data_IF_857369376260
#
_entry.id   IF_857369376260
#
_cell.length_a   1.000
_cell.length_b   1.000
_cell.length_c   1.000
_cell.angle_alpha   90.00
_cell.angle_beta   90.00
_cell.angle_gamma   90.00
#
_symmetry.space_group_name_H-M   'P 1'
#
loop_
_entity.id
_entity.type
_entity.pdbx_description
1 polymer ?
#
# COMPACT_ATOMS: atom_id res chain seq x y z
N UNK A 1 60.19 22.67 42.18
CA UNK A 1 59.70 21.98 41.53
C UNK A 1 58.34 22.88 41.66
N UNK A 2 58.05 23.22 40.58
CA UNK A 2 56.64 24.35 40.44
C UNK A 2 55.56 22.75 39.68
N UNK A 3 54.39 22.82 39.78
CA UNK A 3 53.68 21.61 39.19
C UNK A 3 52.49 22.55 38.32
N UNK A 4 52.36 22.24 37.16
CA UNK A 4 51.30 22.76 36.80
C UNK A 4 50.09 22.20 36.16
N UNK A 5 48.84 22.52 36.93
CA UNK A 5 47.75 21.54 36.35
C UNK A 5 46.50 22.38 35.22
N UNK A 6 46.21 21.53 34.45
CA UNK A 6 44.85 21.40 33.60
C UNK A 6 43.64 20.79 34.19
N UNK A 7 42.53 21.23 34.26
CA UNK A 7 41.47 20.97 34.03
C UNK A 7 41.09 20.32 32.68
N UNK A 8 40.58 18.94 32.46
CA UNK A 8 40.08 18.80 30.98
C UNK A 8 38.85 18.54 30.69
N UNK A 9 38.65 18.26 31.99
CA UNK A 9 36.90 17.65 31.92
C UNK A 9 35.83 18.66 30.78
N UNK A 10 36.01 19.80 30.90
CA UNK A 10 35.23 20.24 29.55
C UNK A 10 35.86 20.99 28.07
N UNK A 11 36.93 20.04 28.24
CA UNK A 11 37.60 20.44 27.02
C UNK A 11 37.26 18.66 25.98
N UNK A 12 36.89 17.67 26.42
CA UNK A 12 36.48 16.09 26.07
C UNK A 12 35.44 16.11 25.61
N UNK A 13 35.03 15.58 24.79
CA UNK A 13 33.30 15.71 24.14
C UNK A 13 33.09 14.42 23.68
N UNK A 14 31.90 13.73 23.57
CA UNK A 14 31.37 12.61 23.29
C UNK A 14 30.16 13.01 22.02
N UNK A 15 30.67 12.43 21.01
CA UNK A 15 29.20 13.00 20.11
C UNK A 15 29.02 11.60 19.71
N UNK A 16 27.26 11.63 19.80
CA UNK A 16 26.45 10.54 19.18
C UNK A 16 25.89 10.76 17.83
N UNK A 17 26.04 9.31 17.18
CA UNK A 17 25.68 9.48 15.91
C UNK A 17 23.98 8.72 15.34
N UNK A 18 23.26 10.11 15.22
CA UNK A 18 22.29 8.79 14.97
C UNK A 18 22.06 8.04 13.46
N UNK A 19 20.89 6.99 13.45
CA UNK A 19 20.17 6.74 12.27
C UNK A 19 19.74 7.22 11.56
N UNK A 20 19.69 7.11 10.19
CA UNK A 20 18.56 7.94 8.70
C UNK A 20 18.24 6.96 8.08
N UNK A 21 16.93 7.63 7.20
CA UNK A 21 16.60 6.78 6.40
C UNK A 21 15.79 8.03 5.71
N UNK A 22 16.11 7.94 4.33
CA UNK A 22 15.05 9.05 2.99
C UNK A 22 14.39 7.82 3.06
N UNK A 23 13.20 8.51 2.43
CA UNK A 23 11.35 8.23 1.32
C UNK A 23 12.24 7.51 0.22
N UNK A 24 11.65 6.23 0.00
CA UNK A 24 11.67 4.93 -0.59
C UNK A 24 10.68 4.73 -1.27
N UNK A 25 10.86 4.91 -2.79
CA UNK A 25 9.56 3.65 -3.59
C UNK A 25 9.77 2.70 -3.85
N UNK A 26 8.96 1.41 -3.08
CA UNK A 26 9.36 0.09 -3.88
C UNK A 26 8.74 -0.12 -4.70
N UNK A 27 9.19 -1.24 -5.66
CA UNK A 27 8.51 -1.78 -6.86
C UNK A 27 8.16 -3.39 -6.53
N UNK A 28 6.98 -3.63 -5.98
CA UNK A 28 6.29 -4.84 -5.64
C UNK A 28 5.97 -5.30 -6.65
N UNK A 29 6.25 -6.69 -6.89
CA UNK A 29 6.01 -8.08 -7.75
C UNK A 29 4.84 -8.93 -7.60
N UNK A 30 4.08 -8.92 -6.57
CA UNK A 30 3.30 -8.91 -6.07
C UNK A 30 1.53 -8.44 -6.96
N UNK A 31 0.97 -10.08 -7.00
CA UNK A 31 -0.56 -9.27 -7.60
C UNK A 31 -1.38 -9.89 -6.63
N UNK A 32 -2.44 -9.01 -6.98
CA UNK A 32 -4.07 -9.75 -6.67
C UNK A 32 -4.87 -10.24 -7.61
N UNK A 33 -5.37 -11.00 -7.73
CA UNK A 33 -6.16 -11.51 -8.78
C UNK A 33 -7.91 -11.57 -8.85
N UNK A 34 -8.84 -11.30 -8.89
CA UNK A 34 -10.25 -11.89 -8.69
C UNK A 34 -11.08 -12.42 -10.48
N UNK A 35 -11.76 -13.65 -9.74
CA UNK A 35 -12.66 -13.82 -10.61
C UNK A 35 -13.90 -13.39 -11.35
N UNK A 36 -14.31 -12.88 -12.20
CA UNK A 36 -15.83 -12.34 -12.55
C UNK A 36 -16.75 -13.77 -12.30
N UNK A 37 -16.51 -14.67 -12.66
CA UNK A 37 -17.20 -16.24 -12.83
C UNK A 37 -17.95 -16.49 -10.77
N UNK A 38 -17.03 -16.28 -10.01
CA UNK A 38 -17.36 -16.27 -8.80
C UNK A 38 -18.51 -14.98 -8.51
N UNK A 39 -18.49 -14.07 -9.06
CA UNK A 39 -19.39 -12.78 -8.74
C UNK A 39 -21.03 -12.79 -9.81
N UNK A 40 -20.72 -13.53 -11.01
CA UNK A 40 -21.97 -13.47 -11.55
C UNK A 40 -23.23 -14.09 -10.94
N UNK A 41 -24.25 -13.23 -10.85
CA UNK A 41 -25.71 -13.35 -10.57
C UNK A 41 -25.70 -13.60 -9.23
N UNK A 42 -24.41 -13.19 -8.57
CA UNK A 42 -25.46 -14.17 -7.29
C UNK A 42 -24.62 -12.75 -5.87
N UNK A 43 -25.25 -11.45 -5.27
CA UNK A 43 -24.65 -10.50 -4.81
C UNK A 43 -24.17 -10.99 -3.86
N UNK A 44 -24.03 -12.01 -3.20
CA UNK A 44 -23.01 -12.57 -2.13
C UNK A 44 -22.30 -13.54 -2.17
N UNK A 45 -22.04 -13.68 -3.82
CA UNK A 45 -20.88 -14.14 -4.06
C UNK A 45 -19.40 -13.64 -4.24
N UNK A 46 -18.74 -12.86 -3.13
CA UNK A 46 -17.61 -11.98 -3.71
C UNK A 46 -16.40 -13.22 -4.09
N UNK A 47 -15.68 -12.98 -4.84
CA UNK A 47 -14.01 -13.08 -4.90
C UNK A 47 -13.02 -12.20 -4.21
N UNK A 48 -12.07 -12.99 -3.72
CA UNK A 48 -11.37 -12.29 -2.89
C UNK A 48 -9.88 -12.80 -2.81
N UNK A 49 -9.01 -12.00 -3.24
CA UNK A 49 -7.30 -12.52 -3.01
C UNK A 49 -6.99 -11.42 -2.34
N UNK A 50 -5.62 -11.85 -1.70
CA UNK A 50 -4.88 -11.44 -0.48
C UNK A 50 -3.32 -11.81 -0.63
N UNK A 51 -2.57 -10.38 -0.33
CA UNK A 51 -1.07 -10.92 -0.25
C UNK A 51 -0.16 -9.78 0.39
N UNK A 52 0.85 -9.93 1.21
CA UNK A 52 1.17 -9.49 1.94
C UNK A 52 2.57 -8.33 0.78
N UNK A 53 2.58 -6.90 1.17
CA UNK A 53 3.16 -6.25 0.52
C UNK A 53 4.74 -5.99 1.49
N UNK A 54 4.33 -6.13 2.78
CA UNK A 54 5.42 -5.69 3.81
C UNK A 54 6.90 -6.31 3.55
N UNK A 55 7.30 -7.56 3.02
CA UNK A 55 8.53 -7.57 2.90
C UNK A 55 9.23 -7.11 1.62
N UNK A 56 8.23 -6.87 0.35
CA UNK A 56 9.12 -6.28 -0.36
C UNK A 56 9.22 -4.48 -0.22
N UNK A 57 8.07 -3.88 0.48
CA UNK A 57 8.38 -2.21 0.56
C UNK A 57 9.92 -2.50 1.90
N UNK A 58 9.78 -3.39 3.19
CA UNK A 58 10.74 -3.38 3.45
C UNK A 58 12.35 -3.46 3.12
N UNK A 59 12.23 -4.40 1.95
CA UNK A 59 13.55 -4.35 1.16
C UNK A 59 13.85 -3.66 0.46
N UNK A 60 13.21 -2.76 -0.05
CA UNK A 60 13.34 -0.97 -0.70
C UNK A 60 14.12 -0.23 0.62
N UNK A 61 13.74 -0.60 1.90
CA UNK A 61 14.39 0.78 2.44
C UNK A 61 15.98 0.20 2.57
N UNK A 62 16.49 1.32 2.74
CA UNK A 62 18.10 1.52 2.63
C UNK A 62 18.41 2.50 3.74
N UNK A 63 18.71 2.04 4.77
CA UNK A 63 19.24 2.98 6.19
C UNK A 63 20.54 3.09 6.35
N UNK A 64 20.80 4.19 6.56
CA UNK A 64 21.89 4.28 7.11
C UNK A 64 22.40 3.92 9.08
N UNK A 65 23.42 3.62 9.43
CA UNK A 65 23.23 3.33 11.24
C UNK A 65 23.78 3.81 11.54
N UNK A 66 25.27 4.65 10.75
CA UNK A 66 26.13 5.40 11.98
C UNK A 66 27.36 4.83 12.33
N UNK A 67 28.17 4.98 13.39
CA UNK A 67 28.79 4.25 14.06
C UNK A 67 28.80 3.15 15.05
N UNK A 68 27.21 2.98 15.32
CA UNK A 68 27.00 2.10 15.97
C UNK A 68 26.91 1.00 15.68
N UNK A 69 26.49 1.05 14.52
CA UNK A 69 25.78 -0.68 13.71
C UNK A 69 24.58 -0.33 13.49
N UNK A 70 24.41 -1.85 12.78
CA UNK A 70 22.86 -1.88 12.32
C UNK A 70 22.11 -2.37 13.54
N UNK A 71 20.48 -2.01 13.62
CA UNK A 71 19.55 -2.64 14.80
C UNK A 71 18.70 -2.80 13.51
N UNK A 72 17.18 -3.18 13.94
CA UNK A 72 15.96 -3.67 13.26
C UNK A 72 15.53 -2.46 12.78
N UNK A 73 15.18 -2.86 11.41
CA UNK A 73 14.35 -1.83 10.79
C UNK A 73 12.55 -2.22 10.84
N UNK A 74 11.66 -1.61 10.96
CA UNK A 74 10.34 -2.56 10.87
C UNK A 74 9.55 -1.31 10.02
N UNK A 75 8.27 -1.77 9.70
CA UNK A 75 7.53 -1.04 8.72
C UNK A 75 6.11 -0.84 9.70
N UNK A 76 5.27 -0.22 9.85
CA UNK A 76 4.14 0.42 10.63
C UNK A 76 3.15 1.25 9.80
N UNK A 77 1.95 1.11 10.21
CA UNK A 77 1.12 2.37 9.60
C UNK A 77 0.99 2.18 8.32
N UNK A 78 0.71 0.82 7.96
CA UNK A 78 0.10 0.98 6.51
C UNK A 78 -1.14 1.62 6.12
N UNK A 79 -1.33 1.91 5.07
CA UNK A 79 -2.03 3.19 4.41
C UNK A 79 -2.33 2.89 2.71
N UNK A 80 -3.86 2.80 2.31
CA UNK A 80 -4.10 3.15 0.97
C UNK A 80 -4.17 4.37 0.77
N UNK A 81 -4.26 4.63 -0.67
CA UNK A 81 -3.66 6.13 -1.32
C UNK A 81 -4.53 6.16 -2.37
N UNK A 82 -5.53 6.85 -2.20
CA UNK A 82 -5.92 7.34 -3.96
C UNK A 82 -4.98 8.42 -4.60
N UNK A 83 -4.65 8.35 -5.72
CA UNK A 83 -3.57 8.97 -6.45
C UNK A 83 -4.28 10.59 -6.77
N UNK A 84 -5.24 10.06 -7.31
CA UNK A 84 -6.30 10.75 -8.19
C UNK A 84 -7.43 10.94 -7.36
N UNK A 85 -8.36 12.71 -7.97
CA UNK A 85 -9.41 12.83 -6.93
C UNK A 85 -10.24 11.97 -7.02
N UNK A 86 -11.03 12.33 -6.01
CA UNK A 86 -11.97 10.89 -5.65
C UNK A 86 -13.39 11.04 -6.86
N UNK A 87 -14.24 10.22 -7.33
CA UNK A 87 -14.64 9.98 -8.21
C UNK A 87 -14.41 10.08 -9.58
N UNK A 88 -12.92 10.29 -9.50
CA UNK A 88 -11.93 10.09 -11.12
C UNK A 88 -12.46 8.48 -11.71
N UNK A 89 -12.30 8.89 -12.50
CA UNK A 89 -12.52 6.84 -13.58
C UNK A 89 -11.33 6.10 -13.10
N UNK A 90 -11.84 4.86 -12.96
CA UNK A 90 -10.48 3.95 -12.43
C UNK A 90 -10.14 3.50 -14.43
N UNK A 91 -10.63 3.76 -15.72
CA UNK A 91 -10.50 3.11 -16.80
C UNK A 91 -10.97 1.50 -17.35
N UNK A 92 -12.22 1.13 -15.95
CA UNK A 92 -12.35 0.34 -16.21
C UNK A 92 -14.46 0.26 -16.17
N UNK A 93 -15.31 -0.76 -16.49
CA UNK A 93 -16.63 -0.74 -16.37
C UNK A 93 -16.97 -1.69 -15.66
N UNK A 94 -18.26 -1.84 -15.53
CA UNK A 94 -19.64 -2.85 -15.39
C UNK A 94 -20.86 -2.57 -15.46
N UNK A 95 -21.26 -3.21 -16.67
CA UNK A 95 -22.19 -3.35 -17.47
C UNK A 95 -22.41 -2.37 -17.99
N UNK A 96 -21.83 -1.66 -18.59
CA UNK A 96 -21.15 -0.95 -19.48
C UNK A 96 -21.51 0.55 -18.50
N UNK A 97 -21.09 0.68 -17.29
CA UNK A 97 -21.18 1.99 -16.62
C UNK A 97 -19.82 1.85 -15.96
N UNK A 98 -19.47 3.25 -16.38
CA UNK A 98 -17.69 3.40 -15.62
C UNK A 98 -17.51 3.26 -14.03
N UNK A 99 -16.60 2.85 -13.66
CA UNK A 99 -15.98 2.31 -12.33
C UNK A 99 -15.31 3.44 -12.01
N UNK A 100 -16.18 4.57 -11.03
CA UNK A 100 -15.43 5.78 -10.45
C UNK A 100 -14.37 4.77 -8.85
N UNK A 101 -13.35 5.50 -8.52
CA UNK A 101 -12.70 5.34 -7.24
C UNK A 101 -12.80 6.60 -6.53
N UNK A 102 -13.21 5.92 -4.86
CA UNK A 102 -13.27 6.78 -3.91
C UNK A 102 -12.43 6.21 -2.96
N UNK A 103 -11.96 6.59 -1.63
CA UNK A 103 -11.56 6.98 -0.43
C UNK A 103 -12.45 6.13 0.58
N UNK A 104 -13.08 5.27 1.12
CA UNK A 104 -13.75 4.96 2.40
C UNK A 104 -13.26 4.31 3.55
N UNK A 105 -13.69 5.27 4.14
CA UNK A 105 -12.92 4.60 5.82
C UNK A 105 -11.60 3.65 5.55
N UNK A 106 -10.71 4.27 4.66
CA UNK A 106 -9.51 3.62 4.80
C UNK A 106 -9.40 2.76 3.48
N UNK A 107 -10.51 2.38 3.11
CA UNK A 107 -10.59 1.30 1.84
C UNK A 107 -10.56 2.03 0.48
N UNK A 108 -9.96 1.60 -0.49
CA UNK A 108 -10.78 2.60 -1.73
C UNK A 108 -11.42 1.00 -2.47
N UNK A 109 -12.02 1.69 -2.89
CA UNK A 109 -13.65 1.21 -3.58
C UNK A 109 -13.28 1.64 -5.18
N UNK A 110 -13.34 0.67 -6.20
CA UNK A 110 -14.33 0.91 -7.49
C UNK A 110 -15.59 0.70 -7.45
N UNK A 111 -16.44 2.23 -7.76
CA UNK A 111 -18.27 2.35 -7.70
C UNK A 111 -18.79 2.40 -9.00
N UNK A 112 -19.82 2.30 -9.35
CA UNK A 112 -20.62 2.54 -10.33
C UNK A 112 -21.20 3.97 -10.18
N UNK A 113 -21.70 4.37 -8.65
CA UNK A 113 -22.03 5.48 -8.48
C UNK A 113 -21.08 7.12 -8.98
N UNK A 114 -21.90 8.08 -9.13
CA UNK A 114 -21.31 9.18 -8.97
C UNK A 114 -21.01 10.67 -8.15
N UNK A 115 -21.03 9.82 -6.97
CA UNK A 115 -20.55 10.22 -5.27
C UNK A 115 -20.15 9.01 -4.49
N UNK A 116 -19.33 9.29 -3.57
CA UNK A 116 -19.00 8.22 -2.66
C UNK A 116 -19.54 7.65 -2.31
N UNK A 117 -19.55 6.18 -2.08
CA UNK A 117 -20.89 5.13 -1.16
C UNK A 117 -20.67 5.59 0.11
N UNK A 118 -21.61 4.91 0.83
CA UNK A 118 -21.63 5.14 2.29
C UNK A 118 -20.41 4.13 3.31
N UNK A 119 -20.38 2.73 2.46
CA UNK A 119 -19.64 1.94 2.71
C UNK A 119 -18.92 1.07 1.85
N UNK A 120 -17.79 0.54 1.98
CA UNK A 120 -17.18 -0.24 1.07
C UNK A 120 -18.35 -1.79 0.71
N UNK A 121 -19.43 -1.87 1.09
CA UNK A 121 -20.21 -3.14 1.09
C UNK A 121 -21.81 -2.25 0.10
N UNK A 122 -21.60 -1.13 -0.19
CA UNK A 122 -22.93 -0.43 -0.75
C UNK A 122 -22.90 -1.45 -1.78
N UNK A 123 -24.09 -1.32 -2.55
CA UNK A 123 -24.62 -2.06 -3.64
C UNK A 123 -23.90 -1.52 -5.21
N UNK A 124 -23.35 -0.89 -4.89
CA UNK A 124 -22.63 0.23 -5.78
C UNK A 124 -21.22 0.22 -6.24
N UNK A 125 -20.68 -0.52 -4.64
CA UNK A 125 -19.36 -0.77 -5.30
C UNK A 125 -19.08 -1.93 -6.13
N UNK A 126 -18.15 -2.14 -7.04
CA UNK A 126 -18.38 -3.15 -7.67
C UNK A 126 -16.77 -4.13 -6.95
N UNK A 127 -15.39 -3.22 -6.83
CA UNK A 127 -14.47 -3.55 -5.93
C UNK A 127 -14.07 -2.87 -4.39
N UNK A 128 -13.04 -3.32 -3.75
CA UNK A 128 -12.69 -2.80 -2.42
C UNK A 128 -11.32 -3.61 -2.17
N UNK A 129 -10.53 -1.98 -1.96
CA UNK A 129 -9.14 -2.95 -1.67
C UNK A 129 -8.93 -2.10 -0.48
N UNK A 130 -8.83 -3.00 0.64
CA UNK A 130 -7.93 -2.82 2.13
C UNK A 130 -6.86 -3.28 2.28
N UNK A 131 -6.13 -2.57 3.41
CA UNK A 131 -4.67 -2.91 4.23
C UNK A 131 -5.18 -3.67 5.47
N UNK A 132 -4.26 -4.18 5.93
CA UNK A 132 -4.26 -4.46 7.30
C UNK A 132 -3.15 -4.04 8.37
N UNK A 133 -3.14 -3.80 9.50
CA UNK A 133 -1.70 -3.35 9.99
C UNK A 133 -0.72 -4.48 10.10
N UNK A 134 -0.29 -5.30 9.42
CA UNK A 134 0.60 -6.23 8.64
C UNK A 134 0.99 -6.09 7.55
N UNK A 135 0.52 -4.86 6.45
CA UNK A 135 0.62 -4.81 5.37
C UNK A 135 0.12 -5.57 4.39
N UNK A 136 -0.65 -6.42 4.46
CA UNK A 136 -1.25 -7.33 4.03
C UNK A 136 -2.78 -6.97 3.13
N UNK A 137 -2.75 -6.80 2.11
CA UNK A 137 -3.24 -6.25 1.00
C UNK A 137 -4.77 -7.10 0.83
N UNK A 138 -6.31 -6.73 0.65
CA UNK A 138 -7.13 -7.75 0.33
C UNK A 138 -7.86 -6.74 -0.53
N UNK A 139 -7.66 -7.44 -1.52
CA UNK A 139 -8.48 -7.20 -3.27
C UNK A 139 -10.14 -8.04 -2.74
N UNK A 140 -11.75 -7.22 -2.67
CA UNK A 140 -12.65 -7.81 -2.87
C UNK A 140 -13.13 -7.32 -4.00
N UNK A 141 -14.01 -8.03 -4.81
CA UNK A 141 -14.62 -7.90 -6.13
C UNK A 141 -15.90 -8.38 -5.82
N UNK A 142 -16.98 -7.47 -5.77
CA UNK A 142 -18.13 -7.98 -5.61
C UNK A 142 -19.22 -7.64 -6.48
N UNK A 143 -18.67 -6.77 -8.20
CA UNK A 143 -19.61 -7.26 -8.83
C UNK A 143 -18.87 -7.78 -10.34
N UNK A 144 -19.16 -8.29 -11.56
CA UNK A 144 -18.81 -8.45 -12.40
C UNK A 144 -17.68 -7.09 -13.16
N UNK A 145 -16.52 -7.13 -13.84
CA UNK A 145 -15.84 -6.35 -14.62
C UNK A 145 -15.94 -6.29 -16.01
N UNK A 146 -16.50 -5.03 -16.67
CA UNK A 146 -16.63 -5.74 -18.32
C UNK A 146 -15.34 -6.40 -18.74
N UNK A 147 -15.00 -7.29 -19.73
CA UNK A 147 -13.98 -7.29 -20.20
C UNK A 147 -14.34 -6.97 -21.55
N UNK A 148 -13.26 -7.46 -22.71
CA UNK A 148 -13.54 -7.45 -24.31
C UNK A 148 -15.07 -7.82 -24.62
N UNK A 149 -16.31 -7.46 -25.31
CA UNK A 149 -16.87 -7.64 -26.14
C UNK A 149 -16.75 -9.30 -26.27
N UNK A 150 -17.73 -10.55 -25.42
CA UNK A 150 -18.15 -11.26 -26.07
C UNK A 150 -18.06 -11.85 -27.70
N UNK A 151 -18.58 -10.68 -28.27
CA UNK A 151 -18.34 -11.11 -29.73
C UNK A 151 -16.97 -11.12 -30.62
N UNK A 152 -16.06 -10.31 -29.55
CA UNK A 152 -14.48 -10.56 -29.84
C UNK A 152 -13.78 -11.48 -28.93
N UNK A 153 -14.39 -11.94 -27.94
CA UNK A 153 -13.74 -13.12 -27.54
C UNK A 153 -14.67 -14.18 -27.11
N UNK A 154 -14.13 -15.70 -27.85
CA UNK A 154 -14.64 -16.85 -27.87
C UNK A 154 -14.20 -18.01 -26.77
N UNK A 155 -13.27 -17.47 -25.67
CA UNK A 155 -12.88 -17.86 -24.94
C UNK A 155 -13.40 -17.21 -24.05
N UNK A 156 -13.80 -18.21 -22.82
CA UNK A 156 -14.11 -18.41 -21.72
C UNK A 156 -12.70 -17.96 -20.62
N UNK A 157 -12.75 -16.78 -20.93
CA UNK A 157 -10.56 -16.53 -20.06
C UNK A 157 -10.32 -15.20 -19.62
N UNK A 158 -9.40 -15.29 -19.03
CA UNK A 158 -8.10 -15.06 -18.54
C UNK A 158 -7.64 -13.66 -19.16
N UNK A 159 -8.04 -12.71 -19.77
CA UNK A 159 -7.82 -11.57 -19.99
C UNK A 159 -7.66 -10.97 -18.71
N UNK A 160 -6.87 -11.02 -18.10
CA UNK A 160 -6.81 -9.89 -17.11
C UNK A 160 -7.03 -8.15 -17.37
N UNK A 161 -7.57 -7.65 -16.84
CA UNK A 161 -8.09 -6.38 -16.73
C UNK A 161 -7.41 -6.10 -15.45
N UNK A 162 -6.01 -4.67 -15.63
CA UNK A 162 -5.58 -4.24 -14.37
C UNK A 162 -5.79 -2.97 -13.91
N UNK A 163 -6.01 -2.41 -12.71
CA UNK A 163 -6.06 -1.29 -12.71
C UNK A 163 -4.65 -0.48 -13.05
N UNK A 164 -4.96 0.45 -13.73
CA UNK A 164 -3.75 1.42 -14.24
C UNK A 164 -2.82 2.32 -13.07
N UNK A 165 -1.69 2.25 -13.79
CA UNK A 165 -0.14 2.49 -12.59
C UNK A 165 -0.48 4.03 -12.10
N UNK A 166 -0.31 4.85 -11.01
CA UNK A 166 -0.75 6.22 -10.54
C UNK A 166 -2.32 6.46 -10.42
N UNK A 167 -2.92 5.29 -10.10
CA UNK A 167 -4.34 5.54 -8.88
C UNK A 167 -4.63 4.95 -8.13
N UNK A 168 -3.91 4.45 -7.49
CA UNK A 168 -3.77 3.69 -5.90
C UNK A 168 -2.43 3.64 -5.62
N UNK A 169 -1.69 3.66 -4.15
CA UNK A 169 -0.63 3.66 -3.82
C UNK A 169 -0.75 2.92 -2.24
N UNK A 170 0.37 2.34 -1.28
CA UNK A 170 0.22 1.87 -0.44
C UNK A 170 1.38 2.29 0.31
N UNK A 171 1.11 3.16 1.25
CA UNK A 171 2.16 4.11 2.29
C UNK A 171 2.73 2.86 3.55
N UNK A 172 3.76 2.81 3.99
CA UNK A 172 3.89 2.48 5.60
C UNK A 172 4.87 3.45 5.75
N UNK A 173 5.49 3.46 7.15
CA UNK A 173 6.07 4.27 7.76
C UNK A 173 7.39 3.25 8.36
N UNK A 174 8.81 3.64 8.11
CA UNK A 174 9.65 2.81 8.64
C UNK A 174 10.40 3.27 9.60
N UNK A 175 10.41 2.42 10.46
CA UNK A 175 10.88 3.15 12.19
C UNK A 175 12.83 1.94 11.69
N UNK A 176 13.83 3.00 11.60
CA UNK A 176 15.05 2.22 11.98
C UNK A 176 15.94 2.33 12.97
N UNK A 177 16.18 1.58 13.65
CA UNK A 177 16.84 1.43 14.91
C UNK A 177 18.58 1.15 15.02
N UNK A 178 19.38 2.06 15.31
CA UNK A 178 20.92 1.46 15.43
C UNK A 178 21.36 0.52 16.42
N UNK A 179 22.67 0.42 16.77
CA UNK A 179 23.38 -0.64 17.96
C UNK A 179 23.09 -0.45 19.11
N UNK A 180 22.85 0.68 19.58
CA UNK A 180 23.02 1.12 20.54
C UNK A 180 21.28 2.08 21.28
N UNK A 181 20.43 1.75 20.01
CA UNK A 181 18.71 1.60 20.48
C UNK A 181 18.30 3.40 20.07
N UNK A 182 18.93 3.93 19.38
CA UNK A 182 18.38 5.02 18.80
C UNK A 182 17.86 4.99 17.35
N UNK A 183 16.95 5.80 17.02
CA UNK A 183 15.38 5.44 16.44
C UNK A 183 15.36 6.53 15.64
N UNK A 184 15.25 6.27 14.20
CA UNK A 184 14.58 7.63 13.49
C UNK A 184 12.80 7.08 12.58
N UNK A 185 12.57 7.23 12.27
CA UNK A 185 11.22 7.24 11.40
C UNK A 185 10.89 8.39 10.28
#
# INVERSE_FOLDING_TARGET
TATVTADLGGNIAFEDDLPSVSPVTANPTVTLTTQDAQTDGDPTAFDTDTASFAAQMLAAVTPVYGADGAGPTVLSNFALNLLVAAGAPSGLTSNGVPINLYSVGGVIVGSTALAAPAAATDASVVFAISVDTLGTVTLTQQAEIDHLPESLDTSNDNAALALANGLVSLTATATVTDGDNDQVT
#
